data_IF_651214215142
#
_entry.id   IF_651214215142
#
_cell.length_a   1.000
_cell.length_b   1.000
_cell.length_c   1.000
_cell.angle_alpha   90.00
_cell.angle_beta   90.00
_cell.angle_gamma   90.00
#
_symmetry.space_group_name_H-M   'P 1'
#
loop_
_entity.id
_entity.type
_entity.pdbx_description
1 polymer ?
#
# COMPACT_ATOMS: atom_id res chain seq x y z
N UNK A 1 15.36 -2.33 21.11
CA UNK A 1 15.26 -2.85 22.43
C UNK A 1 16.15 -2.51 23.00
N UNK A 2 16.36 -2.00 24.85
CA UNK A 2 17.50 -1.60 25.45
C UNK A 2 18.47 -2.29 26.19
N UNK A 3 18.15 -3.74 26.45
CA UNK A 3 19.11 -4.62 26.57
C UNK A 3 18.12 -5.96 27.22
N UNK A 4 19.38 -7.24 27.02
CA UNK A 4 19.00 -8.07 27.22
C UNK A 4 19.67 -9.37 27.98
N UNK A 5 19.75 -9.47 29.15
CA UNK A 5 20.79 -10.75 29.88
C UNK A 5 20.36 -11.70 29.95
N UNK A 6 21.30 -13.02 29.58
CA UNK A 6 21.11 -14.27 29.70
C UNK A 6 22.26 -14.94 30.35
N UNK A 7 22.36 -16.04 31.15
CA UNK A 7 23.56 -16.94 31.32
C UNK A 7 23.32 -18.20 30.34
N UNK A 8 24.85 -17.91 30.18
CA UNK A 8 24.95 -18.40 28.68
C UNK A 8 26.21 -19.90 29.53
N UNK A 9 26.12 -21.05 28.98
CA UNK A 9 26.65 -22.33 29.25
C UNK A 9 27.97 -23.30 27.96
N UNK A 10 29.02 -23.15 28.16
CA UNK A 10 29.58 -23.91 27.32
C UNK A 10 29.31 -25.47 27.26
N UNK A 11 28.80 -25.55 28.12
CA UNK A 11 28.45 -27.43 28.76
C UNK A 11 26.64 -27.41 29.00
N UNK A 12 26.03 -27.44 27.75
CA UNK A 12 24.41 -27.33 27.98
C UNK A 12 24.13 -28.56 27.93
N UNK A 13 23.29 -28.85 29.13
CA UNK A 13 22.45 -30.02 29.46
C UNK A 13 23.70 -31.18 30.31
N UNK A 14 24.46 -30.20 31.08
CA UNK A 14 24.88 -31.02 32.53
C UNK A 14 24.06 -30.52 33.58
N UNK A 15 24.15 -31.49 34.56
CA UNK A 15 23.40 -30.79 35.87
C UNK A 15 23.94 -29.84 36.76
N UNK A 16 24.26 -28.94 36.78
CA UNK A 16 24.93 -27.99 37.69
C UNK A 16 23.84 -26.63 38.04
N UNK A 17 23.78 -25.88 39.10
CA UNK A 17 22.90 -25.39 40.15
C UNK A 17 22.33 -24.08 38.87
N UNK A 18 23.20 -23.76 38.28
CA UNK A 18 22.56 -22.42 37.08
C UNK A 18 22.54 -23.25 35.45
N UNK A 19 22.85 -24.26 35.40
CA UNK A 19 23.01 -24.54 33.95
C UNK A 19 21.80 -25.25 33.50
N UNK A 20 20.59 -25.50 33.94
CA UNK A 20 19.64 -25.67 33.43
C UNK A 20 18.71 -24.37 32.83
N UNK A 21 19.40 -23.38 33.25
CA UNK A 21 18.45 -21.97 33.02
C UNK A 21 19.32 -21.43 32.19
N UNK A 22 20.64 -22.10 31.76
CA UNK A 22 21.53 -21.29 30.94
C UNK A 22 21.16 -21.68 29.54
N UNK A 23 21.79 -21.42 28.53
CA UNK A 23 21.79 -21.37 26.89
C UNK A 23 22.64 -21.74 26.60
N UNK A 24 23.04 -22.88 25.45
CA UNK A 24 24.51 -22.99 24.66
C UNK A 24 25.03 -21.81 23.93
N UNK A 25 26.05 -21.40 23.53
CA UNK A 25 26.82 -20.54 22.73
C UNK A 25 25.96 -20.89 21.59
N UNK A 26 25.89 -21.80 20.96
CA UNK A 26 25.03 -21.97 19.81
C UNK A 26 23.49 -21.24 19.57
N UNK A 27 22.83 -21.12 20.64
CA UNK A 27 21.43 -21.03 21.28
C UNK A 27 21.22 -19.40 21.47
N UNK A 28 22.44 -19.02 21.88
CA UNK A 28 23.21 -17.29 22.09
C UNK A 28 22.81 -16.48 20.73
N UNK A 29 23.45 -17.31 19.90
CA UNK A 29 23.79 -17.14 18.51
C UNK A 29 22.24 -16.62 17.50
N UNK A 30 21.89 -17.76 17.76
CA UNK A 30 20.68 -18.03 17.26
C UNK A 30 19.56 -16.96 17.38
N UNK A 31 19.39 -16.24 18.83
CA UNK A 31 19.00 -15.35 19.66
C UNK A 31 18.96 -14.51 19.06
N UNK A 32 21.04 -13.90 19.54
CA UNK A 32 21.12 -12.25 18.56
C UNK A 32 20.33 -12.43 17.01
N UNK A 33 21.12 -13.48 16.35
CA UNK A 33 19.56 -12.88 15.24
C UNK A 33 18.35 -12.67 15.36
N UNK A 34 17.64 -13.47 15.97
CA UNK A 34 16.71 -13.24 16.18
C UNK A 34 15.68 -12.24 16.67
N UNK A 35 16.97 -11.81 17.70
CA UNK A 35 16.64 -10.43 18.34
C UNK A 35 16.59 -8.56 17.21
N UNK A 36 17.87 -9.06 16.25
CA UNK A 36 18.03 -7.91 15.08
C UNK A 36 17.16 -8.50 14.28
N UNK A 37 15.93 -9.40 13.70
CA UNK A 37 14.68 -9.12 12.85
C UNK A 37 14.08 -8.73 13.42
N UNK A 38 13.81 -8.60 15.41
CA UNK A 38 12.80 -8.46 15.96
C UNK A 38 13.02 -6.34 16.14
N UNK A 39 14.32 -6.00 16.15
CA UNK A 39 14.53 -5.13 16.46
C UNK A 39 14.26 -4.02 15.37
N UNK A 40 14.65 -4.96 13.85
CA UNK A 40 14.49 -4.02 12.57
C UNK A 40 12.80 -3.86 12.09
N UNK A 41 11.76 -4.59 13.11
CA UNK A 41 10.35 -4.82 12.99
C UNK A 41 9.55 -3.49 14.05
N UNK A 42 10.75 -2.72 14.88
CA UNK A 42 9.99 -1.90 15.50
C UNK A 42 9.84 -0.69 14.57
N UNK A 43 8.51 -0.24 14.66
CA UNK A 43 7.93 0.74 14.59
C UNK A 43 8.41 2.36 14.51
N UNK A 44 8.88 3.31 14.02
CA UNK A 44 8.69 4.73 14.31
C UNK A 44 7.61 5.40 14.73
N UNK A 45 6.64 4.85 14.20
CA UNK A 45 5.36 5.20 14.50
C UNK A 45 4.75 6.25 13.13
N UNK A 46 5.81 6.28 11.89
CA UNK A 46 5.65 6.74 10.89
C UNK A 46 4.54 5.68 9.91
N UNK A 47 3.53 6.25 9.42
CA UNK A 47 2.17 6.18 8.81
C UNK A 47 2.63 5.91 7.14
N UNK A 48 4.03 6.92 6.78
CA UNK A 48 4.02 6.52 5.05
C UNK A 48 4.06 5.18 4.66
N UNK A 49 3.97 4.99 3.43
CA UNK A 49 3.86 4.03 2.43
C UNK A 49 4.94 3.98 2.18
N UNK A 50 5.93 2.63 1.87
CA UNK A 50 6.92 2.18 1.86
C UNK A 50 6.48 2.21 0.15
N UNK A 51 7.81 1.94 -1.17
CA UNK A 51 7.71 2.14 -2.70
C UNK A 51 7.26 0.80 -3.05
N UNK A 52 7.03 -0.27 -2.02
CA UNK A 52 6.19 -1.29 -2.83
C UNK A 52 4.73 -1.36 -2.59
N UNK A 53 4.29 -0.11 -1.49
CA UNK A 53 2.97 -0.26 -0.95
C UNK A 53 2.63 0.90 -2.02
N UNK A 54 3.14 2.06 -2.74
CA UNK A 54 3.24 3.16 -3.25
C UNK A 54 3.42 2.61 -4.90
N UNK A 55 3.78 1.76 -5.34
CA UNK A 55 3.43 1.03 -6.53
C UNK A 55 2.34 0.02 -6.39
N UNK A 56 2.06 -0.55 -5.45
CA UNK A 56 0.85 -1.33 -5.17
C UNK A 56 -0.80 -0.18 -5.50
N UNK A 57 -0.26 0.92 -5.09
CA UNK A 57 -1.37 1.66 -4.58
C UNK A 57 -1.92 2.49 -6.17
N UNK A 58 -1.24 2.05 -7.14
CA UNK A 58 -1.61 2.78 -8.53
C UNK A 58 -3.28 2.67 -8.92
N UNK A 59 -4.16 2.86 -9.83
CA UNK A 59 -5.55 2.95 -9.86
C UNK A 59 -5.55 2.96 -11.44
N UNK A 60 -5.92 1.86 -11.43
CA UNK A 60 -6.53 1.20 -12.72
C UNK A 60 -6.30 -0.05 -12.27
N UNK A 61 -4.30 -0.50 -12.98
CA UNK A 61 -3.87 -1.96 -12.52
C UNK A 61 -4.42 -2.69 -11.66
N UNK A 62 -4.01 -1.96 -10.69
CA UNK A 62 -4.31 -2.28 -8.85
C UNK A 62 -5.44 -1.99 -8.24
N UNK A 63 -6.09 -0.34 -7.91
CA UNK A 63 -7.17 -0.25 -7.44
C UNK A 63 -8.16 0.00 -8.82
N UNK A 64 -9.14 0.17 -8.68
CA UNK A 64 -10.12 0.55 -9.34
C UNK A 64 -10.11 1.77 -9.42
N UNK A 65 -10.35 1.89 -11.58
CA UNK A 65 -10.39 2.93 -11.96
C UNK A 65 -11.87 3.65 -12.30
N UNK A 66 -12.27 4.71 -12.67
CA UNK A 66 -13.25 4.92 -13.30
C UNK A 66 -13.36 5.33 -14.14
N UNK A 67 -14.17 4.30 -15.19
CA UNK A 67 -14.31 4.27 -16.88
C UNK A 67 -15.56 4.25 -17.47
N UNK A 68 -15.46 5.08 -18.51
CA UNK A 68 -17.15 5.66 -19.29
C UNK A 68 -17.03 4.32 -19.66
N UNK A 69 -19.17 4.15 -18.90
CA UNK A 69 -20.22 3.25 -20.01
C UNK A 69 -20.25 3.34 -21.25
N UNK A 70 -20.25 4.24 -22.11
CA UNK A 70 -21.03 5.19 -23.06
C UNK A 70 -20.35 5.79 -23.86
N UNK A 71 -19.92 6.26 -24.94
CA UNK A 71 -19.20 7.09 -25.45
C UNK A 71 -19.94 8.58 -24.70
N UNK A 72 -18.86 9.32 -24.71
CA UNK A 72 -18.88 10.86 -24.37
C UNK A 72 -18.80 12.13 -25.08
N UNK A 73 -19.33 13.11 -25.42
CA UNK A 73 -19.01 14.38 -26.14
C UNK A 73 -18.44 15.11 -25.34
N UNK A 74 -17.50 16.43 -25.77
CA UNK A 74 -17.00 17.50 -25.17
C UNK A 74 -18.09 18.72 -24.92
N UNK A 75 -18.27 18.91 -24.16
CA UNK A 75 -19.58 19.69 -22.71
C UNK A 75 -20.05 18.97 -22.32
N UNK A 76 -20.04 17.47 -22.44
CA UNK A 76 -20.81 16.91 -21.07
C UNK A 76 -20.26 16.93 -20.15
N UNK A 77 -21.33 17.02 -19.09
CA UNK A 77 -21.50 17.18 -17.76
C UNK A 77 -21.55 15.73 -16.92
N UNK A 78 -20.24 15.35 -16.59
CA UNK A 78 -19.95 14.43 -15.60
C UNK A 78 -21.12 13.91 -14.46
N UNK A 79 -21.26 12.70 -15.02
CA UNK A 79 -22.48 12.49 -13.60
C UNK A 79 -21.80 10.70 -13.58
N UNK A 80 -22.09 10.24 -12.37
CA UNK A 80 -22.21 8.94 -11.86
C UNK A 80 -22.73 7.44 -12.74
N UNK A 81 -23.31 8.11 -13.29
CA UNK A 81 -24.74 7.29 -14.42
C UNK A 81 -23.62 6.57 -15.20
N UNK A 82 -22.62 7.96 -15.84
CA UNK A 82 -21.77 7.38 -17.32
C UNK A 82 -20.33 6.84 -16.69
N UNK A 83 -20.29 6.62 -15.34
CA UNK A 83 -18.76 5.78 -15.29
C UNK A 83 -19.11 4.57 -14.49
N UNK A 84 -18.15 3.18 -14.89
CA UNK A 84 -18.00 2.07 -13.78
C UNK A 84 -16.92 1.95 -13.17
N UNK A 85 -16.84 1.82 -11.55
CA UNK A 85 -15.24 1.80 -11.26
C UNK A 85 -14.86 -0.54 -11.38
N UNK A 86 -13.81 -0.07 -12.24
CA UNK A 86 -13.42 -1.13 -12.86
C UNK A 86 -12.00 -1.34 -12.85
N UNK A 87 -10.92 -2.30 -12.44
CA UNK A 87 -9.45 -2.72 -12.59
C UNK A 87 -9.37 -2.55 -14.09
N UNK A 88 -8.06 -1.87 -14.45
CA UNK A 88 -7.94 -2.08 -16.28
C UNK A 88 -6.43 -1.73 -16.34
N UNK A 89 -6.23 -2.18 -17.04
CA UNK A 89 -4.38 -2.24 -17.89
C UNK A 89 -3.69 -0.45 -17.97
N UNK A 90 -4.87 0.34 -18.15
CA UNK A 90 -4.16 1.73 -18.28
C UNK A 90 -4.37 2.29 -17.07
N UNK A 91 -3.22 3.48 -16.32
CA UNK A 91 -3.15 4.22 -15.26
C UNK A 91 -4.40 5.43 -15.24
N UNK A 92 -5.05 5.25 -14.07
CA UNK A 92 -5.94 6.36 -13.56
C UNK A 92 -4.92 7.61 -12.84
N UNK A 93 -4.89 8.78 -13.35
CA UNK A 93 -4.25 10.01 -12.48
C UNK A 93 -5.44 10.51 -11.12
N UNK A 94 -6.37 9.89 -11.32
CA UNK A 94 -7.72 9.74 -10.12
C UNK A 94 -7.65 8.98 -9.36
N UNK A 95 -8.38 9.11 -7.92
CA UNK A 95 -8.35 8.45 -6.97
C UNK A 95 -9.89 8.25 -7.14
N UNK A 96 -10.77 7.28 -6.74
CA UNK A 96 -12.37 7.43 -6.60
C UNK A 96 -13.33 8.38 -6.29
N UNK A 97 -12.24 8.89 -4.54
CA UNK A 97 -12.60 10.15 -4.24
C UNK A 97 -12.57 11.17 -5.06
N UNK A 98 -11.67 11.72 -5.59
CA UNK A 98 -11.61 12.65 -6.65
C UNK A 98 -12.54 12.36 -7.86
N UNK A 99 -12.58 11.04 -8.14
CA UNK A 99 -13.77 11.36 -9.05
C UNK A 99 -14.81 11.45 -8.59
N UNK A 100 -15.65 11.30 -7.56
CA UNK A 100 -16.94 11.77 -6.80
C UNK A 100 -17.02 13.21 -6.78
N UNK A 101 -15.80 13.85 -6.25
CA UNK A 101 -15.80 15.16 -6.15
C UNK A 101 -15.69 15.94 -7.37
N UNK A 102 -15.58 15.64 -8.28
CA UNK A 102 -15.59 16.38 -9.89
C UNK A 102 -16.53 15.86 -10.73
N UNK A 103 -18.07 14.89 -10.05
CA UNK A 103 -19.41 15.49 -9.94
C UNK A 103 -19.83 16.41 -10.63
N UNK A 104 -20.13 16.74 -11.72
CA UNK A 104 -20.81 18.06 -12.48
C UNK A 104 -20.00 18.88 -13.47
N UNK A 105 -18.59 18.21 -13.09
CA UNK A 105 -17.34 19.22 -14.39
C UNK A 105 -17.81 19.05 -15.46
N UNK A 106 -17.25 19.55 -16.74
CA UNK A 106 -17.65 19.64 -17.88
C UNK A 106 -16.25 19.07 -18.90
N UNK A 107 -16.79 17.93 -19.56
CA UNK A 107 -15.78 17.33 -20.11
C UNK A 107 -14.83 18.12 -21.40
N UNK A 108 -13.78 17.88 -21.67
CA UNK A 108 -13.25 18.64 -22.30
C UNK A 108 -13.13 18.22 -24.11
N UNK A 109 -13.38 16.85 -24.37
CA UNK A 109 -12.46 16.08 -25.28
C UNK A 109 -13.51 15.07 -25.35
N UNK A 110 -14.09 14.62 -26.47
CA UNK A 110 -14.63 13.06 -26.88
C UNK A 110 -13.69 12.37 -26.20
N UNK A 111 -14.53 11.06 -25.74
CA UNK A 111 -13.95 10.22 -25.03
C UNK A 111 -15.23 8.64 -25.60
N UNK A 112 -14.57 7.49 -25.94
CA UNK A 112 -15.10 6.51 -26.16
C UNK A 112 -15.57 5.89 -25.09
N UNK A 113 -16.64 4.45 -25.52
CA UNK A 113 -16.91 3.72 -24.68
C UNK A 113 -15.57 3.28 -23.83
N UNK A 114 -15.87 2.56 -22.65
CA UNK A 114 -13.78 1.80 -22.32
C UNK A 114 -13.52 3.18 -21.73
N UNK A 115 -13.07 4.36 -22.37
CA UNK A 115 -12.04 5.11 -21.93
C UNK A 115 -12.01 5.30 -20.55
N UNK A 116 -10.74 5.50 -20.12
CA UNK A 116 -10.77 5.83 -18.33
C UNK A 116 -10.78 7.39 -18.45
N UNK A 117 -11.42 7.82 -17.28
CA UNK A 117 -11.76 9.07 -16.88
C UNK A 117 -10.03 9.59 -16.28
N UNK A 118 -9.61 10.51 -16.55
CA UNK A 118 -8.65 11.38 -16.47
C UNK A 118 -9.06 12.83 -15.87
N UNK A 119 -7.85 13.75 -15.00
CA UNK A 119 -8.11 14.27 -14.51
C UNK A 119 -7.85 15.96 -15.51
N UNK A 120 -7.11 15.64 -16.25
CA UNK A 120 -6.58 16.47 -17.37
C UNK A 120 -7.92 16.63 -18.86
N UNK A 121 -9.24 15.77 -18.42
CA UNK A 121 -10.40 15.59 -19.49
C UNK A 121 -11.56 16.86 -18.65
N UNK A 122 -11.27 16.82 -17.39
CA UNK A 122 -12.23 17.81 -16.65
C UNK A 122 -12.25 19.17 -16.70
N UNK A 123 -13.04 20.36 -16.63
CA UNK A 123 -12.90 21.61 -16.87
C UNK A 123 -14.11 21.56 -15.93
N UNK A 124 -13.79 22.81 -14.67
CA UNK A 124 -14.61 23.26 -14.25
C UNK A 124 -15.54 24.10 -14.38
N UNK A 125 -16.98 24.43 -14.40
CA UNK A 125 -18.04 25.26 -14.72
C UNK A 125 -18.02 26.84 -14.48
N UNK A 126 -17.15 27.28 -15.96
CA UNK A 126 -17.74 28.69 -15.69
C UNK A 126 -19.13 29.11 -15.27
#
# INVERSE_FOLDING_TARGET
MTYIEKHVTTHYGENRVDWPAAISIDMFNNLYKKVKVLDGLNGNGVLSMNEGELSYSIFGPMKKAAVFKTGISKGDILTLEMIKFIRTKEISDMSQVDVVKSIGKKINKNLENGAILMNKYLIDKE
#
